data_IF_734784131008
#
_entry.id   IF_734784131008
#
_cell.length_a   1.000
_cell.length_b   1.000
_cell.length_c   1.000
_cell.angle_alpha   90.00
_cell.angle_beta   90.00
_cell.angle_gamma   90.00
#
_symmetry.space_group_name_H-M   'P 1'
#
loop_
_entity.id
_entity.type
_entity.pdbx_description
1 polymer ?
#
# COMPACT_ATOMS: atom_id res chain seq x y z
N UNK A 1 56.41 -46.80 7.24
CA UNK A 1 56.21 -47.49 6.43
C UNK A 1 54.74 -46.48 6.79
N UNK A 2 54.78 -45.20 6.19
CA UNK A 2 54.82 -44.94 4.88
C UNK A 2 53.16 -44.45 3.97
N UNK A 3 53.12 -43.36 3.87
CA UNK A 3 51.84 -42.92 3.13
C UNK A 3 52.22 -41.11 3.35
N UNK A 4 53.17 -40.70 2.34
CA UNK A 4 53.19 -39.38 1.71
C UNK A 4 52.45 -39.62 0.56
N UNK A 5 51.06 -38.41 0.54
CA UNK A 5 50.04 -38.63 -0.06
C UNK A 5 50.57 -37.38 -1.22
N UNK A 6 51.30 -37.26 -1.83
CA UNK A 6 51.26 -37.06 -3.37
C UNK A 6 50.86 -35.74 -3.76
N UNK A 7 51.06 -34.48 -3.87
CA UNK A 7 50.34 -33.58 -4.28
C UNK A 7 50.83 -33.38 -5.86
N UNK A 8 49.65 -33.05 -6.13
CA UNK A 8 49.49 -33.51 -7.59
C UNK A 8 49.92 -32.28 -8.75
N UNK A 9 51.28 -32.66 -9.39
CA UNK A 9 51.63 -30.99 -10.61
C UNK A 9 50.27 -30.45 -11.38
N UNK A 10 49.91 -29.39 -11.29
CA UNK A 10 49.36 -28.64 -12.30
C UNK A 10 49.64 -28.44 -13.57
N UNK A 11 49.71 -29.22 -14.23
CA UNK A 11 49.93 -29.29 -15.95
C UNK A 11 49.49 -28.24 -16.52
N UNK A 12 50.08 -27.35 -16.77
CA UNK A 12 49.62 -25.92 -17.82
C UNK A 12 49.43 -26.27 -19.23
N UNK A 13 48.68 -26.98 -19.48
CA UNK A 13 48.48 -27.34 -20.80
C UNK A 13 48.17 -25.82 -21.76
N UNK A 14 49.50 -25.35 -22.30
CA UNK A 14 49.31 -24.11 -23.19
C UNK A 14 49.78 -25.43 -24.67
N UNK A 15 48.91 -26.56 -25.02
CA UNK A 15 48.80 -26.94 -26.06
C UNK A 15 47.52 -25.78 -27.06
N UNK A 16 48.75 -25.02 -28.18
CA UNK A 16 48.28 -24.44 -28.82
C UNK A 16 48.64 -25.56 -30.30
N UNK A 17 47.72 -27.00 -30.06
CA UNK A 17 47.79 -27.39 -31.29
C UNK A 17 46.81 -27.66 -31.95
N UNK A 18 46.51 -26.35 -33.04
CA UNK A 18 45.13 -26.05 -33.86
C UNK A 18 45.06 -27.20 -34.32
N UNK A 19 43.34 -27.88 -34.18
CA UNK A 19 42.58 -28.64 -34.68
C UNK A 19 42.76 -29.03 -36.20
N UNK A 20 43.71 -30.15 -37.03
CA UNK A 20 43.60 -30.54 -38.47
C UNK A 20 42.26 -30.80 -38.77
N UNK A 21 42.00 -29.60 -39.85
CA UNK A 21 40.63 -29.97 -40.57
C UNK A 21 40.59 -31.02 -41.49
N UNK A 22 39.90 -32.39 -41.02
CA UNK A 22 40.35 -33.42 -42.23
C UNK A 22 39.66 -33.26 -43.76
N UNK A 23 39.50 -32.46 -43.69
CA UNK A 23 39.06 -32.21 -45.27
C UNK A 23 40.48 -30.95 -46.05
N UNK A 24 41.24 -30.66 -45.12
CA UNK A 24 42.35 -30.24 -46.26
C UNK A 24 43.57 -30.67 -45.86
N UNK A 25 43.96 -31.21 -47.26
CA UNK A 25 45.33 -32.10 -47.36
C UNK A 25 46.55 -30.93 -46.70
N UNK A 26 47.65 -31.49 -46.85
CA UNK A 26 48.75 -30.83 -46.14
C UNK A 26 49.69 -29.82 -47.99
N UNK A 27 50.12 -28.64 -46.96
CA UNK A 27 50.21 -27.40 -48.01
C UNK A 27 51.59 -28.21 -49.02
N UNK A 28 52.28 -27.92 -50.25
CA UNK A 28 53.30 -28.08 -50.89
C UNK A 28 54.33 -27.60 -50.40
N UNK A 29 54.19 -26.43 -49.63
CA UNK A 29 55.45 -25.76 -48.58
C UNK A 29 55.51 -26.35 -47.27
N UNK A 30 54.63 -27.63 -47.27
CA UNK A 30 55.37 -28.17 -45.69
C UNK A 30 54.73 -27.29 -44.55
N UNK A 31 53.83 -26.11 -44.48
CA UNK A 31 53.15 -25.40 -43.50
C UNK A 31 51.48 -25.86 -43.47
N UNK A 32 51.18 -26.30 -41.93
CA UNK A 32 49.79 -26.61 -42.45
C UNK A 32 49.22 -25.62 -42.35
N UNK A 33 47.33 -25.65 -42.98
CA UNK A 33 46.60 -24.88 -42.89
C UNK A 33 46.09 -24.64 -41.83
N UNK A 34 45.61 -22.86 -41.54
CA UNK A 34 45.23 -22.54 -39.78
C UNK A 34 43.85 -23.17 -39.79
N UNK A 35 43.30 -23.73 -38.85
CA UNK A 35 42.36 -24.05 -38.35
C UNK A 35 40.98 -23.22 -37.87
N UNK A 36 39.52 -23.27 -38.75
CA UNK A 36 38.50 -22.38 -38.83
C UNK A 36 38.12 -22.21 -37.13
N UNK A 37 38.45 -21.03 -36.61
CA UNK A 37 37.69 -20.96 -35.50
C UNK A 37 35.77 -20.55 -35.77
N UNK A 38 35.15 -21.14 -34.61
CA UNK A 38 33.95 -20.98 -34.37
C UNK A 38 34.06 -19.25 -33.77
N UNK A 39 32.52 -18.61 -34.10
CA UNK A 39 32.65 -18.05 -33.51
C UNK A 39 31.93 -18.17 -32.20
N UNK A 40 32.90 -17.06 -31.08
CA UNK A 40 32.51 -16.89 -29.73
C UNK A 40 31.01 -16.58 -29.70
N UNK A 41 30.20 -17.42 -28.97
CA UNK A 41 29.10 -17.43 -29.09
C UNK A 41 28.99 -17.61 -27.52
N UNK A 42 28.87 -16.32 -26.76
CA UNK A 42 28.70 -16.62 -24.91
C UNK A 42 27.49 -16.66 -24.71
N UNK A 43 27.11 -18.26 -24.77
CA UNK A 43 25.92 -18.81 -23.96
C UNK A 43 25.47 -18.54 -23.19
N UNK A 44 25.63 -17.37 -22.25
CA UNK A 44 25.32 -16.99 -20.53
C UNK A 44 25.46 -15.60 -19.89
N UNK A 45 25.82 -14.97 -20.83
CA UNK A 45 26.27 -13.26 -20.50
C UNK A 45 25.00 -12.77 -20.70
N UNK A 46 24.39 -12.37 -19.91
CA UNK A 46 23.49 -11.43 -19.37
C UNK A 46 21.32 -11.82 -19.60
N UNK A 47 21.12 -13.15 -19.81
CA UNK A 47 20.19 -13.26 -19.92
C UNK A 47 19.86 -14.24 -18.75
N UNK A 48 20.26 -14.47 -17.76
CA UNK A 48 19.07 -15.23 -16.88
C UNK A 48 17.85 -15.11 -16.62
N UNK A 49 16.64 -15.98 -17.47
CA UNK A 49 15.23 -15.99 -17.36
C UNK A 49 15.43 -17.14 -16.39
N UNK A 50 14.52 -17.61 -15.38
CA UNK A 50 12.46 -16.87 -14.95
C UNK A 50 12.65 -16.84 -13.14
N UNK A 51 13.56 -16.12 -13.00
CA UNK A 51 13.02 -15.89 -11.01
C UNK A 51 12.00 -14.80 -10.87
N UNK A 52 11.26 -14.22 -11.81
CA UNK A 52 11.61 -12.54 -11.87
C UNK A 52 9.54 -12.81 -11.59
N UNK A 53 9.14 -13.64 -11.91
CA UNK A 53 7.81 -14.06 -11.66
C UNK A 53 7.44 -14.91 -10.35
N UNK A 54 8.16 -15.01 -9.45
CA UNK A 54 8.16 -15.32 -7.84
C UNK A 54 8.28 -14.07 -6.99
N UNK A 55 9.40 -13.21 -7.17
CA UNK A 55 9.58 -11.99 -6.60
C UNK A 55 8.63 -11.03 -7.11
N UNK A 56 8.10 -11.09 -8.46
CA UNK A 56 6.91 -9.86 -8.17
C UNK A 56 5.30 -10.34 -7.56
N UNK A 57 5.39 -11.68 -7.26
CA UNK A 57 4.53 -12.34 -6.43
C UNK A 57 4.82 -12.26 -4.88
N UNK A 58 6.16 -11.90 -4.90
CA UNK A 58 6.18 -11.90 -3.12
C UNK A 58 6.18 -10.27 -2.75
N UNK A 59 6.63 -9.10 -3.93
CA UNK A 59 6.58 -7.82 -4.08
C UNK A 59 4.95 -7.48 -4.06
N UNK A 60 4.34 -7.92 -4.74
CA UNK A 60 2.38 -7.82 -4.82
C UNK A 60 2.05 -7.97 -3.63
N UNK A 61 2.38 -9.52 -3.11
CA UNK A 61 1.84 -9.88 -1.66
C UNK A 61 2.19 -8.61 -0.57
N UNK A 62 3.47 -8.76 -0.11
CA UNK A 62 3.76 -7.22 0.44
C UNK A 62 3.11 -5.82 0.28
N UNK A 63 3.10 -5.49 -0.75
CA UNK A 63 2.40 -4.05 -1.33
C UNK A 63 0.86 -4.44 -0.75
N UNK A 64 0.02 -5.15 -1.05
CA UNK A 64 -1.10 -5.23 -0.73
C UNK A 64 -1.59 -5.37 0.67
N UNK A 65 -0.67 -6.04 1.64
CA UNK A 65 -0.44 -6.15 3.02
C UNK A 65 -0.22 -4.38 3.35
N UNK A 66 0.15 -4.11 2.84
CA UNK A 66 1.02 -2.77 3.41
C UNK A 66 -0.02 -1.80 3.06
N UNK A 67 -0.64 -1.84 1.83
CA UNK A 67 -1.60 -1.30 1.59
C UNK A 67 -2.81 -1.23 2.24
N UNK A 68 -3.44 -2.45 2.86
CA UNK A 68 -4.79 -3.20 3.58
C UNK A 68 -4.56 -2.68 4.92
N UNK A 69 -3.02 -2.41 5.80
CA UNK A 69 -2.44 -1.51 6.75
C UNK A 69 -2.80 0.10 6.42
N UNK A 70 -2.49 0.77 5.61
CA UNK A 70 -2.93 1.65 5.54
C UNK A 70 -4.23 2.65 5.56
N UNK A 71 -5.31 1.43 4.46
CA UNK A 71 -6.76 1.52 4.69
C UNK A 71 -7.42 1.60 5.48
N UNK A 72 -6.52 0.27 6.84
CA UNK A 72 -7.23 0.40 8.19
C UNK A 72 -7.27 1.66 8.49
N UNK A 73 -5.72 1.87 9.04
CA UNK A 73 -5.34 3.40 9.57
C UNK A 73 -6.28 4.58 9.29
N UNK A 74 -6.76 4.54 7.68
CA UNK A 74 -7.24 5.78 7.23
C UNK A 74 -8.67 5.64 8.06
N UNK A 75 -9.14 4.71 7.65
CA UNK A 75 -10.47 3.54 7.95
C UNK A 75 -10.86 4.56 9.52
N UNK A 76 -10.05 4.04 10.48
CA UNK A 76 -10.02 3.94 11.94
C UNK A 76 -10.02 5.76 12.21
N UNK A 77 -9.44 6.47 11.66
CA UNK A 77 -9.08 7.80 11.97
C UNK A 77 -10.41 8.69 11.15
N UNK A 78 -11.11 8.00 10.16
CA UNK A 78 -12.43 8.89 9.26
C UNK A 78 -13.17 8.37 10.41
N UNK A 79 -13.54 6.97 10.71
CA UNK A 79 -14.60 6.61 11.85
C UNK A 79 -14.34 7.35 13.04
N UNK A 80 -13.49 7.76 14.14
CA UNK A 80 -12.99 8.74 15.12
C UNK A 80 -13.71 9.95 14.53
N UNK A 81 -13.41 10.59 13.54
CA UNK A 81 -13.75 11.97 13.56
C UNK A 81 -15.45 11.68 13.43
N UNK A 82 -15.94 11.23 12.36
CA UNK A 82 -17.30 10.89 12.37
C UNK A 82 -17.90 10.29 13.12
N UNK A 83 -17.49 9.64 14.48
CA UNK A 83 -18.25 9.79 15.86
C UNK A 83 -18.11 10.81 16.17
N UNK A 84 -17.46 11.86 16.55
CA UNK A 84 -17.13 13.12 17.18
C UNK A 84 -18.23 13.95 16.53
N UNK A 85 -18.34 14.06 15.03
CA UNK A 85 -18.81 14.70 14.52
C UNK A 85 -21.03 14.04 14.51
N UNK A 86 -21.07 13.06 14.73
CA UNK A 86 -22.33 12.15 15.01
C UNK A 86 -22.99 12.46 16.27
N UNK A 87 -21.81 12.77 17.62
CA UNK A 87 -21.87 13.19 19.14
C UNK A 87 -22.24 14.45 19.29
N UNK A 88 -21.38 15.41 18.23
CA UNK A 88 -22.12 16.96 17.88
C UNK A 88 -23.24 16.84 17.75
N UNK A 89 -23.76 16.48 16.87
CA UNK A 89 -24.87 16.73 16.13
C UNK A 89 -26.03 16.38 17.12
N UNK A 90 -26.04 15.37 17.82
CA UNK A 90 -26.58 14.89 18.75
C UNK A 90 -27.02 15.68 19.80
N UNK A 91 -25.86 16.02 19.89
CA UNK A 91 -26.02 17.30 21.22
C UNK A 91 -26.84 18.40 20.97
N UNK A 92 -26.38 18.75 19.52
CA UNK A 92 -27.20 20.13 19.29
C UNK A 92 -28.49 19.71 18.88
N UNK A 93 -28.83 18.46 18.30
CA UNK A 93 -30.37 18.48 18.08
C UNK A 93 -30.87 18.13 19.45
N UNK A 94 -30.84 17.58 20.80
CA UNK A 94 -31.00 17.73 21.94
C UNK A 94 -31.32 18.89 22.72
N UNK A 95 -30.53 19.75 22.28
CA UNK A 95 -30.55 21.55 22.92
C UNK A 95 -31.55 22.04 22.31
N UNK A 96 -31.59 22.15 20.77
CA UNK A 96 -32.77 22.42 20.01
C UNK A 96 -33.87 22.35 20.22
N UNK A 97 -34.57 20.82 20.92
CA UNK A 97 -35.56 20.10 21.27
C UNK A 97 -35.99 20.73 22.44
N UNK A 98 -34.97 20.85 23.20
CA UNK A 98 -35.12 21.56 24.71
C UNK A 98 -35.54 23.01 24.74
N UNK A 99 -34.88 23.86 23.63
CA UNK A 99 -35.37 25.02 23.37
C UNK A 99 -36.26 25.07 23.03
N UNK A 100 -36.81 24.79 21.85
CA UNK A 100 -38.31 24.47 21.42
C UNK A 100 -39.26 23.81 22.40
N UNK A 101 -39.34 23.46 23.44
CA UNK A 101 -40.12 22.89 24.54
C UNK A 101 -39.94 24.18 25.34
N UNK A 102 -39.20 25.01 25.55
CA UNK A 102 -38.73 25.63 26.59
C UNK A 102 -39.56 27.38 26.05
N UNK A 103 -39.23 27.15 24.92
CA UNK A 103 -40.12 28.28 23.87
C UNK A 103 -41.68 28.35 23.93
N UNK A 104 -42.06 27.16 23.70
CA UNK A 104 -43.43 26.78 23.70
C UNK A 104 -43.99 26.61 25.08
N UNK A 105 -43.12 26.40 26.22
CA UNK A 105 -43.71 26.75 27.55
C UNK A 105 -43.75 27.95 27.98
N UNK A 106 -42.92 28.97 27.41
CA UNK A 106 -42.95 30.46 28.20
C UNK A 106 -44.00 31.26 26.99
N UNK A 107 -44.21 30.53 26.02
CA UNK A 107 -45.38 31.29 25.39
C UNK A 107 -47.06 30.65 25.78
N UNK A 108 -46.61 29.61 26.35
CA UNK A 108 -48.14 29.21 26.80
C UNK A 108 -48.27 30.00 28.52
N UNK A 109 -47.02 30.00 29.24
CA UNK A 109 -47.34 31.07 30.44
C UNK A 109 -46.99 32.31 30.27
N UNK A 110 -46.90 32.84 28.90
CA UNK A 110 -47.08 34.63 28.56
C UNK A 110 -48.60 34.39 28.44
N UNK A 111 -48.94 33.78 27.95
CA UNK A 111 -50.82 33.85 28.14
C UNK A 111 -51.66 33.89 28.68
N UNK A 112 -51.06 32.90 29.45
CA UNK A 112 -51.32 32.72 31.06
C UNK A 112 -52.03 34.44 31.78
N UNK A 113 -50.33 34.56 32.01
CA UNK A 113 -49.90 35.85 32.35
C UNK A 113 -51.13 37.14 31.68
N UNK A 114 -51.15 36.99 30.33
CA UNK A 114 -52.04 38.24 29.73
C UNK A 114 -53.31 37.66 30.00
N UNK A 115 -53.91 36.89 30.45
CA UNK A 115 -55.27 36.41 30.56
C UNK A 115 -55.50 36.80 31.92
N UNK A 116 -54.26 36.82 33.38
CA UNK A 116 -54.84 36.93 34.08
C UNK A 116 -54.48 38.94 34.34
N UNK A 117 -53.90 39.49 33.62
CA UNK A 117 -53.82 40.92 33.24
C UNK A 117 -54.80 41.26 32.64
N UNK A 118 -55.67 40.68 31.97
CA UNK A 118 -57.00 41.14 31.45
C UNK A 118 -58.13 40.87 32.74
N UNK A 119 -58.23 39.87 33.12
CA UNK A 119 -59.16 39.59 34.23
C UNK A 119 -59.21 40.97 35.37
N UNK A 120 -57.91 41.29 36.02
CA UNK A 120 -57.38 42.35 36.77
C UNK A 120 -58.04 43.87 36.12
N UNK A 121 -57.83 43.64 34.86
CA UNK A 121 -58.47 45.08 34.32
C UNK A 121 -60.09 45.21 34.51
N UNK A 122 -60.40 44.15 34.52
CA UNK A 122 -61.81 43.83 33.91
C UNK A 122 -61.97 43.83 35.50
N UNK A 123 -62.15 43.26 36.29
CA UNK A 123 -62.10 43.29 37.62
C UNK A 123 -62.22 44.69 38.64
N UNK A 124 -60.94 45.68 38.39
CA UNK A 124 -60.80 47.06 38.75
C UNK A 124 -61.53 47.22 38.11
N UNK A 125 -62.37 47.93 36.55
CA UNK A 125 -63.46 48.88 36.16
C UNK A 125 -64.83 48.34 36.46
N UNK A 126 -64.61 46.98 36.98
CA UNK A 126 -66.44 46.71 37.55
C UNK A 126 -66.10 46.93 39.12
N UNK A 127 -64.99 47.27 40.00
CA UNK A 127 -65.14 47.69 41.16
C UNK A 127 -64.84 48.63 41.60
N UNK A 128 -64.78 49.61 40.55
CA UNK A 128 -64.57 50.93 40.44
C UNK A 128 -65.77 51.66 39.56
N UNK A 129 -66.55 50.76 39.60
CA UNK A 129 -68.13 51.23 39.03
C UNK A 129 -69.53 51.43 40.29
#
# INVERSE_FOLDING_TARGET
>A
MGSTLNEAPKEVENSAEGLKDPGKGSRVNGKDWKGQKDPFRIKRLGVTKPSNFKEREAKKLQEQQYRARLQELKQEKEDAKNQRIADLKRRREIKEEKERYEKLAAKMHAKKVERLRKKEKRNKLLKER
#
